data_IF_610251902740
#
_entry.id   IF_610251902740
#
_cell.length_a   1.000
_cell.length_b   1.000
_cell.length_c   1.000
_cell.angle_alpha   90.00
_cell.angle_beta   90.00
_cell.angle_gamma   90.00
#
_symmetry.space_group_name_H-M   'P 1'
#
loop_
_entity.id
_entity.type
_entity.pdbx_description
1 polymer ?
#
# COMPACT_ATOMS: atom_id res chain seq x y z
N UNK A 1 12.45 12.84 12.64
CA UNK A 1 13.01 11.52 12.04
C UNK A 1 12.11 11.81 10.55
N UNK A 2 13.07 11.59 9.48
CA UNK A 2 12.39 11.89 8.18
C UNK A 2 11.49 10.62 7.80
N UNK A 3 10.66 10.63 7.10
CA UNK A 3 9.86 9.96 6.06
C UNK A 3 10.15 8.71 5.96
N UNK A 4 11.73 8.42 5.22
CA UNK A 4 12.81 7.04 5.36
C UNK A 4 12.74 6.55 6.73
N UNK A 5 13.48 7.10 7.56
CA UNK A 5 13.57 6.81 8.92
C UNK A 5 12.28 6.08 9.57
N UNK A 6 11.50 6.57 9.64
CA UNK A 6 9.47 5.82 9.79
C UNK A 6 9.21 4.94 9.11
N UNK A 7 9.53 5.17 7.72
CA UNK A 7 9.29 3.65 6.80
C UNK A 7 10.17 2.68 7.80
N UNK A 8 11.53 3.05 7.55
CA UNK A 8 12.29 1.83 7.86
C UNK A 8 11.96 1.10 9.39
N UNK A 9 11.45 2.27 10.27
CA UNK A 9 11.16 1.82 11.72
C UNK A 9 9.64 0.94 11.35
N UNK A 10 8.88 1.08 11.07
CA UNK A 10 7.48 0.65 10.47
C UNK A 10 8.12 -0.90 9.98
N UNK A 11 8.76 -0.85 8.96
CA UNK A 11 9.26 -2.20 8.00
C UNK A 11 9.86 -2.99 8.93
N UNK A 12 10.89 -2.58 9.96
CA UNK A 12 11.63 -3.50 11.35
C UNK A 12 10.40 -3.91 11.95
N UNK A 13 9.23 -3.32 12.53
CA UNK A 13 8.35 -3.66 13.28
C UNK A 13 7.76 -4.63 12.88
N UNK A 14 6.87 -4.51 11.88
CA UNK A 14 6.40 -5.57 10.22
C UNK A 14 7.37 -7.12 10.66
N UNK A 15 8.38 -6.90 9.97
CA UNK A 15 8.91 -8.08 9.87
C UNK A 15 8.84 -8.43 11.69
N UNK A 16 9.49 -8.11 12.87
CA UNK A 16 9.95 -8.23 14.34
C UNK A 16 8.34 -9.29 14.74
N UNK A 17 7.11 -8.93 13.93
CA UNK A 17 5.85 -9.61 14.38
C UNK A 17 5.36 -10.65 13.31
N UNK A 18 6.41 -10.81 12.46
CA UNK A 18 6.41 -12.11 10.91
C UNK A 18 5.31 -11.51 10.42
N UNK A 19 5.41 -10.56 9.79
CA UNK A 19 4.47 -9.54 8.66
C UNK A 19 5.38 -9.32 7.53
N UNK A 20 5.05 -9.27 6.18
CA UNK A 20 5.77 -9.48 5.10
C UNK A 20 5.30 -7.55 5.17
N UNK A 21 6.78 -6.46 5.03
CA UNK A 21 6.46 -5.43 4.52
C UNK A 21 7.14 -5.16 3.23
N UNK A 22 6.03 -4.14 2.97
CA UNK A 22 6.18 -3.55 1.48
C UNK A 22 6.38 -1.99 1.11
N UNK A 23 7.66 -1.68 1.08
CA UNK A 23 8.29 -0.55 0.93
C UNK A 23 7.65 0.40 -0.60
N UNK A 24 6.99 1.49 -0.11
CA UNK A 24 6.04 1.78 -1.75
C UNK A 24 7.48 3.11 -1.62
N UNK A 25 7.93 2.69 -2.89
CA UNK A 25 9.27 3.49 -3.35
C UNK A 25 8.84 4.97 -3.65
N UNK A 26 9.51 5.97 -3.38
CA UNK A 26 9.42 7.24 -3.90
C UNK A 26 9.54 7.29 -5.81
N UNK A 27 8.48 8.25 -6.41
CA UNK A 27 8.61 8.81 -7.98
C UNK A 27 9.23 9.99 -7.66
N UNK A 28 9.83 10.21 -9.36
CA UNK A 28 10.24 11.83 -9.84
C UNK A 28 8.42 12.38 -10.27
N UNK A 29 7.50 11.75 -10.05
CA UNK A 29 6.18 12.45 -10.30
C UNK A 29 5.55 11.76 -8.92
N UNK A 30 4.89 12.96 -8.90
CA UNK A 30 3.73 12.44 -7.88
C UNK A 30 1.97 12.80 -8.44
N UNK A 31 1.71 12.08 -9.13
CA UNK A 31 -0.04 12.07 -9.50
C UNK A 31 -0.44 10.38 -9.10
N UNK A 32 -1.66 10.02 -9.93
CA UNK A 32 -2.12 9.13 -9.25
C UNK A 32 -1.32 8.04 -10.23
N UNK A 33 -1.14 7.91 -11.46
CA UNK A 33 -0.54 6.93 -12.03
C UNK A 33 1.05 6.20 -11.51
N UNK A 34 2.14 7.15 -11.19
CA UNK A 34 2.87 7.12 -10.85
C UNK A 34 2.44 6.10 -9.48
N UNK A 35 1.78 6.73 -8.63
CA UNK A 35 1.23 5.98 -7.23
C UNK A 35 0.25 4.66 -7.59
N UNK A 36 -0.32 4.59 -8.23
CA UNK A 36 -0.55 3.00 -8.93
C UNK A 36 0.32 2.25 -8.94
N UNK A 37 1.79 2.59 -9.96
CA UNK A 37 2.61 2.05 -10.34
C UNK A 37 3.74 1.07 -9.15
N UNK A 38 3.64 2.73 -7.97
CA UNK A 38 4.95 2.39 -6.95
C UNK A 38 3.81 1.21 -6.21
N UNK A 39 2.51 0.85 -5.79
CA UNK A 39 1.50 0.02 -5.27
C UNK A 39 2.16 -1.42 -5.63
N UNK A 40 1.87 -1.21 -7.34
CA UNK A 40 1.50 -2.61 -8.39
C UNK A 40 3.48 -3.21 -8.02
N UNK A 41 4.44 -2.51 -7.71
CA UNK A 41 5.91 -2.66 -7.68
C UNK A 41 6.14 -3.27 -6.28
N UNK A 42 5.38 -2.23 -5.48
CA UNK A 42 5.87 -2.69 -3.49
C UNK A 42 4.95 -4.29 -3.48
N UNK A 43 3.92 -4.26 -4.10
CA UNK A 43 3.18 -6.07 -3.54
C UNK A 43 3.30 -7.02 -5.14
N UNK A 44 3.98 -6.26 -6.10
CA UNK A 44 4.52 -7.48 -6.87
C UNK A 44 2.70 -7.99 -7.43
N UNK A 45 2.46 -6.88 -8.07
CA UNK A 45 0.85 -7.18 -8.64
C UNK A 45 0.99 -8.02 -10.09
N UNK A 46 0.12 -8.91 -10.09
CA UNK A 46 0.20 -9.76 -11.63
C UNK A 46 0.33 -8.64 -12.69
N UNK A 47 0.67 -8.62 -14.15
CA UNK A 47 0.94 -8.11 -15.39
C UNK A 47 -0.44 -7.51 -15.80
N UNK A 48 -1.14 -8.14 -15.53
CA UNK A 48 -2.35 -8.18 -15.67
C UNK A 48 -3.26 -6.82 -14.92
N UNK A 49 -2.88 -5.89 -13.89
CA UNK A 49 -3.12 -4.90 -13.23
C UNK A 49 -3.25 -3.70 -13.88
N UNK A 50 -4.73 -3.56 -14.34
CA UNK A 50 -5.58 -2.43 -14.75
C UNK A 50 -4.84 -0.77 -14.64
N UNK A 51 -4.33 -0.82 -13.80
CA UNK A 51 -3.44 0.61 -13.88
C UNK A 51 -5.35 1.76 -13.33
N UNK A 52 -6.21 1.28 -12.15
CA UNK A 52 -7.01 1.97 -11.84
C UNK A 52 -7.32 1.55 -10.76
N UNK A 53 -8.51 2.55 -10.37
CA UNK A 53 -8.76 1.88 -9.20
C UNK A 53 -9.38 1.10 -8.13
N UNK A 54 -10.50 0.58 -9.16
CA UNK A 54 -10.77 -0.41 -8.92
C UNK A 54 -10.00 -1.75 -9.02
N UNK A 55 -8.92 -1.93 -10.09
CA UNK A 55 -8.27 -2.77 -10.17
C UNK A 55 -7.23 -2.83 -9.42
N UNK A 56 -7.05 -1.68 -8.43
CA UNK A 56 -6.07 -1.24 -7.15
C UNK A 56 -6.64 -2.05 -5.85
N UNK A 57 -7.64 -1.86 -5.90
CA UNK A 57 -9.17 -2.38 -4.73
C UNK A 57 -9.28 -4.17 -4.68
N UNK A 58 -9.21 -4.72 -6.33
CA UNK A 58 -9.26 -5.85 -6.70
C UNK A 58 -8.01 -7.08 -6.49
N UNK A 59 -7.03 -6.49 -6.73
CA UNK A 59 -5.83 -6.71 -6.55
C UNK A 59 -5.13 -6.73 -4.84
N UNK A 60 -6.01 -5.90 -4.28
CA UNK A 60 -4.97 -5.69 -2.64
C UNK A 60 -6.38 -6.80 -2.05
N UNK A 61 -7.43 -7.08 -2.54
CA UNK A 61 -8.41 -8.18 -1.86
C UNK A 61 -7.99 -9.50 -2.26
N UNK A 62 -7.22 -9.81 -3.38
CA UNK A 62 -6.55 -11.02 -3.72
C UNK A 62 -5.27 -11.74 -2.60
N UNK A 63 -4.57 -10.71 -3.13
CA UNK A 63 -3.22 -10.91 -2.63
C UNK A 63 -2.87 -12.67 -2.36
N UNK A 64 -3.26 -13.30 -3.52
CA UNK A 64 -3.13 -15.09 -3.34
C UNK A 64 -1.59 -15.73 -4.28
N UNK A 65 -1.11 -14.22 -5.02
CA UNK A 65 0.14 -14.57 -5.28
C UNK A 65 1.90 -14.56 -4.44
N UNK A 66 0.78 -13.64 -3.15
CA UNK A 66 1.96 -13.78 -1.46
C UNK A 66 1.94 -14.85 -1.37
N UNK A 67 2.92 -15.27 0.00
CA UNK A 67 2.69 -16.15 1.01
C UNK A 67 1.78 -15.60 1.59
N UNK A 68 0.79 -16.52 2.43
CA UNK A 68 -0.42 -16.59 3.55
C UNK A 68 0.46 -15.79 4.54
N UNK A 69 -0.33 -14.63 5.13
CA UNK A 69 0.25 -13.90 5.88
C UNK A 69 -0.59 -12.39 6.26
N UNK A 70 0.45 -11.47 6.97
CA UNK A 70 0.12 -10.13 7.11
C UNK A 70 0.87 -9.58 6.17
N UNK A 71 0.21 -8.62 5.15
CA UNK A 71 0.78 -7.86 4.50
C UNK A 71 1.20 -6.23 4.79
N UNK A 72 1.99 -5.41 5.57
CA UNK A 72 1.99 -4.15 5.71
C UNK A 72 2.54 -3.38 4.60
N UNK A 73 1.67 -2.67 3.81
CA UNK A 73 2.29 -1.19 2.85
C UNK A 73 2.43 -0.33 3.40
N UNK A 74 3.79 0.35 3.47
CA UNK A 74 4.16 0.80 4.10
C UNK A 74 4.51 2.52 2.77
N UNK A 75 3.90 3.14 2.98
CA UNK A 75 3.70 4.39 2.08
C UNK A 75 4.12 5.68 2.46
N UNK A 76 5.50 5.53 2.48
CA UNK A 76 6.17 7.23 2.63
C UNK A 76 5.71 7.72 1.78
N UNK A 77 5.60 9.08 1.85
CA UNK A 77 5.66 10.36 0.10
C UNK A 77 3.51 10.14 0.38
N UNK A 78 3.14 9.81 1.04
CA UNK A 78 1.41 10.02 0.78
C UNK A 78 0.91 11.19 0.57
N UNK A 79 1.53 11.98 2.08
CA UNK A 79 1.50 13.97 2.11
C UNK A 79 1.90 14.25 0.92
N UNK A 80 2.63 14.19 -0.05
CA UNK A 80 3.41 14.66 -1.13
C UNK A 80 1.76 14.71 -2.09
N UNK A 81 1.42 13.57 -2.28
CA UNK A 81 0.09 13.37 -3.02
C UNK A 81 -0.85 13.85 -2.38
N UNK A 82 -1.30 13.73 -1.07
CA UNK A 82 -2.03 14.83 -0.61
C UNK A 82 -2.12 16.32 -1.06
N UNK A 83 -0.62 16.83 -0.82
CA UNK A 83 -0.40 17.72 -1.49
C UNK A 83 -0.75 18.35 -3.12
N UNK A 84 -0.05 17.94 -3.62
CA UNK A 84 0.05 17.59 -4.88
C UNK A 84 -1.53 17.53 -6.13
N UNK A 85 -2.21 16.54 -5.14
CA UNK A 85 -3.76 16.04 -5.79
C UNK A 85 -4.15 15.26 -4.64
N UNK A 86 -5.10 16.32 -4.04
CA UNK A 86 -6.13 16.08 -2.74
C UNK A 86 -7.13 14.94 -3.09
N UNK A 87 -7.95 14.92 -3.71
CA UNK A 87 -8.81 14.29 -4.82
C UNK A 87 -8.28 13.10 -5.26
N UNK A 88 -7.69 12.88 -5.79
CA UNK A 88 -6.43 12.23 -5.67
C UNK A 88 -6.29 10.68 -4.48
N UNK A 89 -5.13 11.73 -4.08
CA UNK A 89 -5.11 11.02 -2.56
C UNK A 89 -6.05 10.19 -1.49
N UNK A 90 -7.34 11.36 -1.68
CA UNK A 90 -8.78 10.79 -0.93
C UNK A 90 -9.43 9.85 -1.41
N UNK A 91 -9.32 9.48 -2.60
CA UNK A 91 -9.69 8.22 -3.56
C UNK A 91 -8.78 7.39 -3.37
N UNK A 92 -7.39 6.84 -3.57
CA UNK A 92 -6.86 6.19 -3.20
C UNK A 92 -6.58 5.90 -1.66
N UNK A 93 -7.00 6.42 -0.59
CA UNK A 93 -6.99 6.32 1.16
C UNK A 93 -8.44 5.80 1.09
N UNK A 94 -9.58 5.34 0.14
CA UNK A 94 -10.73 5.39 0.32
C UNK A 94 -10.73 3.87 0.41
N UNK A 95 -9.93 3.48 -1.16
CA UNK A 95 -9.63 2.25 -2.08
C UNK A 95 -8.88 1.33 -0.68
N UNK A 96 -7.88 1.74 -0.43
CA UNK A 96 -6.72 1.28 0.99
C UNK A 96 -7.91 0.72 2.33
N UNK A 97 -8.51 1.65 2.31
CA UNK A 97 -8.70 1.48 3.70
C UNK A 97 -9.99 0.14 3.52
N UNK A 98 -10.93 0.71 2.13
CA UNK A 98 -12.03 -0.19 1.95
C UNK A 98 -10.93 -1.95 1.76
N UNK A 99 -10.20 -2.55 1.35
CA UNK A 99 -9.59 -3.28 1.16
C UNK A 99 -8.95 -3.75 2.67
N UNK A 100 -8.46 -2.79 2.84
CA UNK A 100 -8.08 -3.19 4.59
C UNK A 100 -9.21 -4.11 5.72
N UNK A 101 -10.08 -3.44 5.44
CA UNK A 101 -11.44 -3.91 6.01
C UNK A 101 -11.90 -5.43 5.40
N UNK A 102 -11.99 -5.59 4.08
CA UNK A 102 -12.48 -6.55 3.29
C UNK A 102 -11.13 -7.84 3.27
N UNK A 103 -9.72 -7.69 4.16
CA UNK A 103 -8.93 -8.68 4.26
C UNK A 103 -8.79 -8.12 6.20
N UNK A 104 -9.77 -8.21 6.27
CA UNK A 104 -9.47 -7.70 7.81
C UNK A 104 -9.22 -9.93 8.92
N UNK A 105 -9.23 -9.60 10.20
CA UNK A 105 -8.64 -10.82 10.64
C UNK A 105 -9.80 -12.21 10.47
N UNK A 106 -10.82 -11.72 9.82
CA UNK A 106 -11.58 -12.87 9.68
C UNK A 106 -12.18 -13.17 7.99
N UNK A 107 -11.21 -12.55 7.30
CA UNK A 107 -11.43 -13.04 5.99
C UNK A 107 -10.46 -13.49 5.29
N UNK A 108 -9.88 -14.67 5.79
CA UNK A 108 -9.14 -15.43 5.20
C UNK A 108 -7.56 -16.04 5.09
N UNK A 109 -6.33 -16.44 4.99
CA UNK A 109 -5.29 -16.48 4.84
C UNK A 109 -4.65 -15.16 4.78
N UNK A 110 -4.60 -14.38 3.91
CA UNK A 110 -4.33 -13.28 3.81
C UNK A 110 -5.22 -11.53 4.69
N UNK A 111 -3.57 -11.28 5.18
CA UNK A 111 -4.41 -9.49 5.95
C UNK A 111 -3.41 -8.52 5.30
N UNK A 112 -4.36 -7.56 5.48
CA UNK A 112 -3.68 -6.06 4.60
C UNK A 112 -3.81 -5.44 6.02
N UNK A 113 -2.44 -4.86 6.13
CA UNK A 113 -2.24 -3.22 7.03
C UNK A 113 -1.27 -2.33 6.34
N UNK A 114 -2.29 -0.91 6.34
CA UNK A 114 -1.31 0.37 5.70
C UNK A 114 -1.02 0.55 6.90
N UNK A 115 0.10 1.31 6.64
CA UNK A 115 1.17 2.45 7.01
C UNK A 115 1.31 3.70 6.61
N UNK A 116 1.02 4.41 6.90
CA UNK A 116 1.48 6.36 6.47
C UNK A 116 2.28 6.98 7.35
N UNK A 117 3.41 6.58 7.34
CA UNK A 117 4.67 7.49 8.10
C UNK A 117 4.48 8.45 7.98
N UNK A 118 4.13 9.36 7.21
CA UNK A 118 3.95 10.79 7.09
C UNK A 118 2.91 11.44 6.95
N UNK A 119 1.24 10.78 7.05
CA UNK A 119 0.36 11.52 7.01
C UNK A 119 0.04 12.06 8.57
#
# INVERSE_FOLDING_TARGET
MSAGELAKAAAEEAFARGAYPHLVNSRPTVDKASTLEAFAEALSFPDYFGHNLDALYDCLTDLSWLPPGEHVLIWPGSDALRKAEPKTYLAIRSVLSDAQRALGPSAGSWRLTVVLPDA
#
